data_IF_848690936778
#
_entry.id   IF_848690936778
#
_cell.length_a   1.000
_cell.length_b   1.000
_cell.length_c   1.000
_cell.angle_alpha   90.00
_cell.angle_beta   90.00
_cell.angle_gamma   90.00
#
_symmetry.space_group_name_H-M   'P 1'
#
loop_
_entity.id
_entity.type
_entity.pdbx_description
1 polymer ?
#
# COMPACT_ATOMS: atom_id res chain seq x y z
N UNK A 1 -35.01 24.17 58.48
CA UNK A 1 -33.29 23.94 59.52
C UNK A 1 -33.20 22.34 59.46
N UNK A 2 -31.99 21.63 58.55
CA UNK A 2 -31.98 20.40 58.52
C UNK A 2 -32.60 20.09 57.29
N UNK A 3 -31.85 19.60 55.96
CA UNK A 3 -30.72 18.84 55.85
C UNK A 3 -30.55 17.86 55.73
N UNK A 4 -29.40 17.21 54.70
CA UNK A 4 -29.64 15.93 54.65
C UNK A 4 -30.73 14.36 54.44
N UNK A 5 -30.61 13.83 53.71
CA UNK A 5 -29.64 13.57 52.53
C UNK A 5 -29.86 11.88 52.39
N UNK A 6 -30.45 11.20 51.20
CA UNK A 6 -30.16 10.00 50.84
C UNK A 6 -30.59 9.68 49.50
N UNK A 7 -29.41 9.93 48.65
CA UNK A 7 -28.45 9.64 47.35
C UNK A 7 -29.18 8.22 46.96
N UNK A 8 -29.77 8.24 46.12
CA UNK A 8 -29.88 6.96 44.84
C UNK A 8 -29.54 7.38 43.27
N UNK A 9 -28.78 7.95 42.92
CA UNK A 9 -28.39 7.21 41.65
C UNK A 9 -27.17 6.59 41.45
N UNK A 10 -26.50 6.03 41.04
CA UNK A 10 -27.36 5.35 39.55
C UNK A 10 -27.85 3.60 39.63
N UNK A 11 -28.04 2.77 38.14
CA UNK A 11 -27.65 2.10 37.09
C UNK A 11 -28.96 1.93 36.44
N UNK A 12 -29.22 2.78 35.51
CA UNK A 12 -29.50 2.83 34.31
C UNK A 12 -28.86 2.10 33.90
N UNK A 13 -28.95 0.86 33.74
CA UNK A 13 -27.46 0.30 32.21
C UNK A 13 -27.95 0.35 31.16
N UNK A 14 -27.33 1.79 31.08
CA UNK A 14 -27.64 1.86 29.44
C UNK A 14 -27.75 0.85 28.38
N UNK A 15 -28.63 0.24 28.33
CA UNK A 15 -29.14 -0.48 26.99
C UNK A 15 -28.57 0.16 25.91
N UNK A 16 -27.99 0.08 25.75
CA UNK A 16 -27.21 0.93 24.11
C UNK A 16 -28.00 0.73 22.64
N UNK A 17 -28.03 1.39 22.79
CA UNK A 17 -29.47 1.63 21.53
C UNK A 17 -29.06 0.76 20.33
N UNK A 18 -30.30 0.14 19.71
CA UNK A 18 -29.48 -1.14 18.51
C UNK A 18 -28.91 -0.34 17.38
N UNK A 19 -29.10 1.20 17.37
CA UNK A 19 -28.15 1.82 16.24
C UNK A 19 -26.87 1.90 16.63
N UNK A 20 -26.46 2.01 18.05
CA UNK A 20 -25.81 2.35 18.38
C UNK A 20 -24.71 1.10 18.52
N UNK A 21 -25.41 -0.04 19.07
CA UNK A 21 -24.88 -1.47 18.96
C UNK A 21 -24.55 -2.27 17.37
N UNK A 22 -25.00 -1.30 16.30
CA UNK A 22 -25.00 -1.79 15.13
C UNK A 22 -23.72 -0.72 14.27
N UNK A 23 -23.59 0.55 15.22
CA UNK A 23 -22.18 1.63 14.95
C UNK A 23 -21.23 0.90 15.72
N UNK A 24 -20.93 -0.02 16.54
CA UNK A 24 -20.04 -0.58 17.25
C UNK A 24 -19.63 -2.16 16.63
N UNK A 25 -20.24 -2.93 16.20
CA UNK A 25 -20.50 -3.62 15.37
C UNK A 25 -19.71 -3.62 14.13
N UNK A 26 -20.27 -2.34 13.52
CA UNK A 26 -19.53 -2.11 12.22
C UNK A 26 -18.35 -1.48 12.15
N UNK A 27 -17.86 -0.55 13.22
CA UNK A 27 -16.65 -0.26 13.97
C UNK A 27 -15.68 -1.57 14.32
N UNK A 28 -15.90 -2.37 14.57
CA UNK A 28 -15.33 -3.40 15.43
C UNK A 28 -15.04 -4.22 14.29
N UNK A 29 -16.00 -4.70 13.28
CA UNK A 29 -15.97 -5.05 11.57
C UNK A 29 -14.82 -4.55 11.00
N UNK A 30 -15.15 -3.47 11.20
CA UNK A 30 -13.70 -2.54 9.98
C UNK A 30 -12.37 -2.86 10.89
N UNK A 31 -12.62 -2.60 12.26
CA UNK A 31 -11.26 -2.24 12.95
C UNK A 31 -10.63 -3.83 12.78
N UNK A 32 -11.30 -4.95 12.54
CA UNK A 32 -11.01 -6.61 12.55
C UNK A 32 -10.92 -6.54 11.06
N UNK A 33 -11.30 -5.94 10.12
CA UNK A 33 -10.47 -5.74 8.59
C UNK A 33 -9.54 -5.20 9.02
N UNK A 34 -9.37 -4.42 9.29
CA UNK A 34 -7.99 -3.50 9.44
C UNK A 34 -7.08 -4.48 10.08
N UNK A 35 -6.97 -5.34 11.12
CA UNK A 35 -6.33 -5.57 11.91
C UNK A 35 -5.55 -6.89 10.66
N UNK A 36 -5.88 -7.69 9.97
CA UNK A 36 -5.36 -7.89 9.09
C UNK A 36 -5.33 -7.05 7.61
N UNK A 37 -5.64 -5.81 7.26
CA UNK A 37 -5.08 -4.85 6.75
C UNK A 37 -3.72 -3.69 7.22
N UNK A 38 -3.58 -4.14 8.17
CA UNK A 38 -1.67 -4.00 8.49
C UNK A 38 -0.82 -4.66 7.50
N UNK A 39 -1.61 -5.28 6.48
CA UNK A 39 -0.82 -5.73 5.10
C UNK A 39 -0.89 -4.69 3.90
N UNK A 40 -0.56 -3.57 4.41
CA UNK A 40 0.03 -2.14 3.57
C UNK A 40 -0.94 -0.95 3.68
N UNK A 41 -1.61 -0.63 4.64
CA UNK A 41 -2.41 0.86 4.51
C UNK A 41 -1.20 1.48 5.51
N UNK A 42 -0.50 2.35 4.14
CA UNK A 42 0.52 3.34 4.72
C UNK A 42 -0.38 4.25 4.40
N UNK A 43 -0.71 5.04 5.20
CA UNK A 43 -1.94 6.33 5.06
C UNK A 43 -0.84 7.71 4.96
N UNK A 44 0.62 7.40 5.28
CA UNK A 44 1.14 8.71 5.15
C UNK A 44 2.42 8.35 4.36
N UNK A 45 2.32 7.58 3.52
CA UNK A 45 3.54 7.41 2.70
C UNK A 45 4.89 6.91 3.18
N UNK A 46 4.81 6.47 4.48
CA UNK A 46 5.92 5.87 4.82
C UNK A 46 5.62 3.98 4.09
N UNK A 47 6.25 3.51 3.06
CA UNK A 47 6.10 2.54 2.60
C UNK A 47 7.12 1.56 3.41
N UNK A 48 7.54 1.66 4.58
CA UNK A 48 8.30 0.55 5.55
C UNK A 48 9.35 0.43 4.89
N UNK A 49 10.39 0.65 3.68
CA UNK A 49 11.41 0.20 3.35
C UNK A 49 10.50 -0.43 1.68
N UNK A 50 9.41 -0.47 1.87
CA UNK A 50 9.20 -1.34 0.33
C UNK A 50 9.05 0.13 -0.61
N UNK A 51 9.17 0.02 -2.06
CA UNK A 51 8.89 1.10 -3.12
C UNK A 51 8.35 0.68 -3.96
N UNK A 52 8.27 1.65 -4.73
CA UNK A 52 7.12 1.57 -6.20
C UNK A 52 8.11 1.13 -7.20
N UNK A 53 7.05 1.25 -8.32
CA UNK A 53 8.29 0.98 -9.50
C UNK A 53 8.36 2.08 -10.12
N UNK A 54 8.20 3.47 -9.54
CA UNK A 54 8.19 4.75 -9.92
C UNK A 54 9.81 5.19 -9.52
N UNK A 55 9.55 4.11 -8.04
CA UNK A 55 10.87 5.17 -7.74
C UNK A 55 12.36 4.15 -8.06
N UNK A 56 11.76 2.83 -8.50
CA UNK A 56 12.97 2.00 -9.48
C UNK A 56 13.13 2.35 -10.20
N UNK A 57 12.41 3.06 -10.88
CA UNK A 57 12.98 3.81 -12.47
C UNK A 57 13.98 4.97 -11.57
N UNK A 58 13.46 5.64 -10.48
CA UNK A 58 14.36 6.88 -10.52
C UNK A 58 16.00 6.40 -10.41
N UNK A 59 15.70 5.17 -9.34
CA UNK A 59 17.36 4.89 -9.08
C UNK A 59 17.99 4.37 -10.22
N UNK A 60 17.61 4.02 -11.65
CA UNK A 60 17.98 3.83 -12.71
C UNK A 60 18.58 5.04 -13.36
N UNK A 61 17.80 6.57 -13.08
CA UNK A 61 17.89 7.12 -14.08
C UNK A 61 16.66 7.28 -15.19
N UNK A 62 15.89 6.44 -14.83
CA UNK A 62 15.43 6.13 -16.41
C UNK A 62 13.83 7.18 -15.98
N UNK A 63 13.60 8.00 -16.93
CA UNK A 63 12.30 8.97 -16.87
C UNK A 63 11.56 8.44 -18.30
N UNK A 64 10.25 7.51 -17.43
CA UNK A 64 9.47 7.42 -18.68
C UNK A 64 7.98 8.21 -18.51
N UNK A 65 7.20 8.84 -19.40
CA UNK A 65 5.69 9.55 -19.08
C UNK A 65 4.98 8.65 -18.36
N UNK A 66 4.49 9.14 -17.35
CA UNK A 66 2.72 8.39 -16.73
C UNK A 66 2.40 7.10 -17.51
N UNK A 67 2.10 7.62 -18.33
CA UNK A 67 1.22 6.22 -18.95
C UNK A 67 2.52 5.30 -19.04
N UNK A 68 3.70 5.17 -19.33
CA UNK A 68 4.58 4.03 -19.83
C UNK A 68 5.21 3.85 -18.16
N UNK A 69 4.85 4.62 -17.23
CA UNK A 69 5.45 3.62 -15.56
C UNK A 69 3.95 3.31 -15.76
N UNK A 70 3.10 3.52 -16.05
CA UNK A 70 1.69 2.49 -15.48
C UNK A 70 1.85 0.72 -16.33
N UNK A 71 2.52 1.27 -17.31
CA UNK A 71 3.09 -0.35 -18.29
C UNK A 71 3.74 -0.97 -17.55
N UNK A 72 4.89 -0.46 -17.13
CA UNK A 72 6.15 -1.14 -16.62
C UNK A 72 5.78 -1.92 -15.10
N UNK A 73 4.59 -1.13 -14.26
CA UNK A 73 3.82 -1.65 -13.10
C UNK A 73 3.41 -2.43 -13.58
N UNK A 74 2.70 -2.98 -14.94
CA UNK A 74 2.07 -4.06 -14.93
C UNK A 74 3.18 -5.18 -15.58
N UNK A 75 3.87 -5.12 -16.07
CA UNK A 75 5.41 -6.35 -16.27
C UNK A 75 5.65 -6.40 -14.79
N UNK A 76 5.95 -5.65 -13.62
CA UNK A 76 6.48 -6.15 -12.44
C UNK A 76 5.91 -6.51 -11.81
N UNK A 77 3.98 -6.56 -11.94
CA UNK A 77 2.94 -7.22 -11.13
C UNK A 77 3.16 -8.52 -12.20
N UNK A 78 3.31 -8.87 -13.13
CA UNK A 78 3.28 -9.90 -14.01
C UNK A 78 4.49 -11.26 -13.45
N UNK A 79 5.37 -10.26 -13.12
CA UNK A 79 6.98 -10.75 -12.77
C UNK A 79 6.51 -11.60 -11.60
N UNK A 80 6.36 -10.14 -10.65
CA UNK A 80 5.85 -10.83 -9.44
C UNK A 80 5.19 -11.80 -8.98
N UNK A 81 3.99 -12.03 -9.92
CA UNK A 81 3.08 -13.66 -9.52
C UNK A 81 3.58 -14.32 -9.82
N UNK A 82 4.51 -14.46 -11.13
CA UNK A 82 5.49 -15.68 -11.44
C UNK A 82 6.31 -16.13 -10.58
N UNK A 83 6.81 -15.28 -9.82
CA UNK A 83 7.97 -15.63 -8.85
C UNK A 83 7.29 -15.97 -7.53
N UNK A 84 6.12 -15.25 -7.13
CA UNK A 84 5.46 -16.13 -5.88
C UNK A 84 4.26 -16.65 -6.21
N UNK A 85 4.11 -17.31 -6.70
CA UNK A 85 3.07 -19.04 -6.72
C UNK A 85 1.68 -17.98 -7.14
N UNK A 86 1.26 -16.81 -7.95
CA UNK A 86 0.28 -16.13 -8.36
C UNK A 86 -0.05 -15.33 -7.39
N UNK A 87 0.54 -15.34 -6.35
CA UNK A 87 0.45 -13.87 -5.50
C UNK A 87 0.49 -12.79 -6.05
N UNK A 88 -0.73 -11.92 -5.81
CA UNK A 88 -0.46 -10.35 -5.46
C UNK A 88 0.47 -9.43 -5.27
N UNK A 89 1.04 -8.21 -5.41
CA UNK A 89 1.74 -7.70 -4.33
C UNK A 89 1.48 -7.03 -3.39
N UNK A 90 1.57 -6.68 -2.45
CA UNK A 90 0.78 -5.83 -1.71
C UNK A 90 0.66 -4.54 -2.08
N UNK A 91 -0.09 -3.95 -1.79
CA UNK A 91 -1.34 -2.52 -2.46
C UNK A 91 -0.72 -1.54 -1.02
N UNK A 92 0.09 -0.14 -1.17
CA UNK A 92 -0.11 0.92 -0.67
C UNK A 92 -1.00 1.92 -0.88
N UNK A 93 -1.68 2.81 -0.07
CA UNK A 93 -2.05 4.31 -0.68
C UNK A 93 -1.11 5.09 -0.57
N UNK A 94 -0.80 6.28 -1.78
CA UNK A 94 0.52 6.63 -2.04
C UNK A 94 -0.07 8.17 -2.80
N UNK A 95 0.56 8.93 -2.93
CA UNK A 95 -0.16 10.23 -3.33
C UNK A 95 0.49 10.24 -4.68
N UNK A 96 -0.18 10.85 -5.56
CA UNK A 96 0.77 10.67 -7.07
C UNK A 96 1.26 12.18 -6.97
N UNK A 97 2.50 11.75 -7.71
CA UNK A 97 3.95 12.98 -7.70
C UNK A 97 2.72 14.26 -8.36
N UNK A 98 2.80 14.02 -9.57
CA UNK A 98 1.96 15.22 -10.79
C UNK A 98 0.66 15.60 -10.32
N UNK A 99 -0.24 14.43 -10.13
CA UNK A 99 -1.65 15.31 -9.59
C UNK A 99 -1.96 15.12 -8.21
N UNK A 100 -1.06 14.72 -7.65
CA UNK A 100 -1.33 14.74 -5.96
C UNK A 100 -2.41 13.77 -5.36
N UNK A 101 -2.78 13.40 -5.88
CA UNK A 101 -4.31 12.83 -6.32
C UNK A 101 -3.63 11.67 -4.98
N UNK A 102 -4.71 10.92 -4.46
CA UNK A 102 -4.17 9.66 -3.16
C UNK A 102 -4.66 8.10 -4.54
N UNK A 103 -3.75 7.43 -4.88
CA UNK A 103 -4.03 6.03 -5.68
C UNK A 103 -3.55 4.79 -4.64
N UNK A 104 -4.17 4.09 -5.60
CA UNK A 104 -3.56 2.67 -4.65
C UNK A 104 -2.78 1.36 -5.57
N UNK A 105 -1.53 1.52 -5.57
CA UNK A 105 -0.42 1.02 -6.30
C UNK A 105 0.12 0.03 -5.24
N UNK A 106 0.81 -1.46 -6.42
CA UNK A 106 1.42 -1.96 -6.17
C UNK A 106 2.74 -1.67 -5.35
N UNK A 107 3.56 -2.19 -4.17
CA UNK A 107 4.43 -1.84 -3.44
C UNK A 107 5.45 -3.09 -3.33
N UNK A 108 6.86 -3.12 -3.54
CA UNK A 108 7.35 -4.44 -3.66
C UNK A 108 9.11 -4.32 -2.52
N UNK A 109 9.88 -4.81 -2.03
CA UNK A 109 11.05 -5.28 -1.76
C UNK A 109 11.69 -4.43 -2.71
N UNK A 110 12.88 -3.69 -2.08
CA UNK A 110 13.85 -2.72 -3.05
C UNK A 110 15.12 -4.25 -3.96
N UNK A 111 14.70 -5.25 -3.19
CA UNK A 111 16.07 -6.29 -3.63
C UNK A 111 14.75 -7.41 -4.37
N UNK A 112 13.60 -6.94 -4.35
CA UNK A 112 12.37 -8.34 -5.26
C UNK A 112 13.26 -8.05 -6.88
N UNK A 113 12.95 -9.64 -7.22
CA UNK A 113 13.84 -9.98 -8.25
C UNK A 113 12.87 -9.43 -9.21
N UNK A 114 11.41 -9.51 -9.19
CA UNK A 114 10.74 -9.27 -10.06
C UNK A 114 10.44 -7.23 -10.36
N UNK A 115 11.07 -6.58 -9.79
CA UNK A 115 11.61 -5.76 -10.37
C UNK A 115 12.81 -5.33 -11.71
N UNK A 116 13.54 -6.11 -11.36
CA UNK A 116 14.31 -6.47 -12.68
C UNK A 116 13.88 -6.92 -13.61
N UNK A 117 13.05 -8.27 -13.48
CA UNK A 117 12.56 -8.71 -14.27
C UNK A 117 11.29 -7.77 -15.41
N UNK A 118 10.48 -7.04 -14.44
CA UNK A 118 9.97 -6.20 -15.25
C UNK A 118 10.26 -5.13 -16.26
N UNK A 119 12.16 -4.75 -15.99
CA UNK A 119 12.61 -3.91 -16.61
C UNK A 119 13.28 -4.53 -17.77
N UNK A 120 13.39 -5.89 -17.26
CA UNK A 120 14.13 -6.31 -18.70
C UNK A 120 12.81 -7.17 -19.90
N UNK A 121 11.87 -6.97 -19.48
CA UNK A 121 10.63 -7.10 -20.23
C UNK A 121 9.69 -6.62 -20.80
N UNK A 122 9.68 -5.64 -20.40
CA UNK A 122 9.14 -4.19 -21.05
C UNK A 122 10.09 -3.37 -21.93
N UNK A 123 9.81 -3.64 -23.41
CA UNK A 123 10.19 -2.98 -24.11
C UNK A 123 11.27 -1.60 -24.39
N UNK A 124 10.54 -0.64 -23.56
CA UNK A 124 10.99 1.10 -23.09
C UNK A 124 11.89 0.90 -22.42
N UNK A 125 12.12 0.03 -21.81
CA UNK A 125 13.69 -0.62 -20.40
C UNK A 125 14.21 -1.34 -20.38
N UNK A 126 13.95 -2.21 -21.13
CA UNK A 126 14.62 -3.62 -21.47
C UNK A 126 16.16 -3.20 -22.22
N UNK A 127 16.06 -1.97 -23.35
CA UNK A 127 17.38 -1.71 -23.86
C UNK A 127 18.15 -0.59 -23.08
N UNK A 128 17.66 0.02 -22.13
CA UNK A 128 18.26 0.80 -20.86
C UNK A 128 19.31 -0.69 -19.96
N UNK A 129 18.41 -1.22 -19.49
CA UNK A 129 19.18 -2.57 -18.36
C UNK A 129 20.64 -2.82 -19.15
N UNK A 130 20.32 -3.45 -20.45
CA UNK A 130 21.17 -4.36 -21.53
C UNK A 130 22.44 -3.62 -21.37
N UNK A 131 22.34 -2.11 -21.61
CA UNK A 131 23.25 -1.27 -21.56
C UNK A 131 24.32 -0.84 -19.81
N UNK A 132 23.51 -0.51 -19.49
CA UNK A 132 24.27 -0.61 -18.00
C UNK A 132 24.58 -2.41 -17.26
N UNK A 133 24.32 -3.06 -17.57
CA UNK A 133 25.09 -4.42 -17.58
C UNK A 133 26.19 -4.83 -18.51
N UNK A 134 26.92 -3.97 -19.17
CA UNK A 134 27.73 -4.09 -19.46
C UNK A 134 29.31 -3.37 -19.14
N UNK A 135 28.20 -2.55 -18.07
CA UNK A 135 29.54 -1.06 -17.86
C UNK A 135 30.50 -2.04 -16.30
N UNK A 136 29.64 -2.95 -15.84
CA UNK A 136 30.03 -4.08 -14.96
C UNK A 136 31.25 -4.39 -14.70
N UNK A 137 31.28 -4.51 -16.17
CA UNK A 137 32.17 -5.93 -16.47
C UNK A 137 34.01 -5.56 -17.68
N UNK A 138 33.85 -4.18 -17.32
CA UNK A 138 35.55 -3.71 -17.69
C UNK A 138 36.36 -3.19 -16.67
#
# INVERSE_FOLDING_TARGET
MGDEGSSRHPKGRNSMTAKARKLIRRIITTVRSLGEDIRHATLNGDLHGAIRTGDMLDRFGIQLPDGQQSWYGRHVAKAYRAAHNGQDAPRAWVRHRTTGRWIHVFVYSPTDPALITGLRTYKATASLISQASFTEAA
#
